data_IF_470594126888
#
_entry.id   IF_470594126888
#
_cell.length_a   1.000
_cell.length_b   1.000
_cell.length_c   1.000
_cell.angle_alpha   90.00
_cell.angle_beta   90.00
_cell.angle_gamma   90.00
#
_symmetry.space_group_name_H-M   'P 1'
#
loop_
_entity.id
_entity.type
_entity.pdbx_description
1 polymer ?
#
# COMPACT_ATOMS: atom_id res chain seq x y z
N UNK A 1 18.51 -6.69 13.20
CA UNK A 1 18.05 -8.17 11.71
C UNK A 1 17.03 -7.70 11.07
N UNK A 2 16.61 -7.56 9.80
CA UNK A 2 15.32 -7.19 9.15
C UNK A 2 14.59 -8.94 9.62
N UNK A 3 13.65 -8.67 9.74
CA UNK A 3 12.91 -9.74 10.19
C UNK A 3 12.99 -11.29 8.92
N UNK A 4 13.12 -12.54 8.82
CA UNK A 4 12.48 -13.38 7.85
C UNK A 4 11.66 -13.06 6.81
N UNK A 5 11.48 -12.91 5.92
CA UNK A 5 10.08 -12.91 5.27
C UNK A 5 9.51 -13.71 5.15
N UNK A 6 8.19 -13.98 4.81
CA UNK A 6 7.82 -15.12 5.03
C UNK A 6 6.55 -14.85 3.49
N UNK A 7 7.12 -16.61 2.98
CA UNK A 7 6.30 -16.37 1.72
C UNK A 7 5.67 -17.95 1.15
N UNK A 8 4.51 -17.81 0.94
CA UNK A 8 3.72 -18.52 0.36
C UNK A 8 4.02 -18.78 -0.88
N UNK A 9 4.74 -20.25 -1.55
CA UNK A 9 4.53 -20.56 -2.90
C UNK A 9 3.25 -21.91 -3.23
N UNK A 10 2.43 -20.87 -4.17
CA UNK A 10 1.60 -22.18 -4.37
C UNK A 10 1.85 -22.62 -6.17
N UNK A 11 2.47 -23.75 -6.03
CA UNK A 11 2.59 -24.58 -7.08
C UNK A 11 2.58 -26.05 -7.20
N UNK A 12 1.90 -26.45 -8.15
CA UNK A 12 2.29 -27.96 -8.39
C UNK A 12 3.73 -28.87 -8.14
N UNK A 13 4.62 -28.16 -8.51
CA UNK A 13 5.79 -28.55 -8.07
C UNK A 13 6.65 -27.61 -7.79
N UNK A 14 6.45 -27.44 -6.49
CA UNK A 14 7.32 -26.79 -5.68
C UNK A 14 9.13 -26.85 -5.39
N UNK A 15 9.20 -27.93 -5.16
CA UNK A 15 10.02 -28.49 -5.23
C UNK A 15 11.43 -27.49 -5.03
N UNK A 16 12.07 -26.92 -6.71
CA UNK A 16 12.74 -26.46 -6.41
C UNK A 16 12.99 -25.15 -5.85
N UNK A 17 11.96 -24.05 -5.52
CA UNK A 17 12.03 -22.83 -4.79
C UNK A 17 11.73 -22.84 -3.19
N UNK A 18 11.31 -24.37 -3.01
CA UNK A 18 11.10 -24.64 -1.44
C UNK A 18 12.24 -24.96 -1.11
N UNK A 19 13.28 -25.82 -2.09
CA UNK A 19 14.94 -26.17 -1.33
C UNK A 19 15.80 -25.31 -1.38
N UNK A 20 15.12 -23.78 -2.34
CA UNK A 20 16.53 -22.96 -2.95
C UNK A 20 15.80 -21.64 -1.93
N UNK A 21 15.23 -21.25 -1.51
CA UNK A 21 14.51 -19.72 -1.20
C UNK A 21 15.17 -19.83 0.67
N UNK A 22 14.52 -21.11 1.36
CA UNK A 22 15.49 -20.79 2.38
C UNK A 22 16.83 -20.23 2.94
N UNK A 23 17.76 -21.15 1.77
CA UNK A 23 19.28 -20.33 1.48
C UNK A 23 19.82 -18.71 1.65
N UNK A 24 18.40 -18.13 1.15
CA UNK A 24 18.72 -16.72 0.88
C UNK A 24 17.65 -16.36 2.14
N UNK A 25 17.64 -16.94 3.16
CA UNK A 25 16.90 -16.17 4.28
C UNK A 25 15.49 -16.37 4.29
N UNK A 26 14.37 -16.94 3.70
CA UNK A 26 12.96 -17.16 3.68
C UNK A 26 12.39 -18.13 3.93
N UNK A 27 10.86 -17.77 4.70
CA UNK A 27 10.42 -18.29 5.65
C UNK A 27 9.38 -19.15 4.38
N UNK A 28 9.56 -20.60 4.24
CA UNK A 28 8.43 -21.36 3.02
C UNK A 28 7.42 -21.84 3.72
N UNK A 29 6.22 -21.58 3.24
CA UNK A 29 4.94 -22.64 3.15
C UNK A 29 4.68 -22.75 1.68
N UNK A 30 4.26 -23.86 1.49
CA UNK A 30 3.73 -24.30 0.21
C UNK A 30 2.36 -24.64 0.10
N UNK A 31 1.98 -24.30 -0.70
CA UNK A 31 0.15 -24.92 -1.21
C UNK A 31 0.40 -25.68 -2.88
N UNK A 32 -0.11 -26.83 -3.25
CA UNK A 32 0.03 -27.35 -4.41
C UNK A 32 -1.04 -26.91 -4.77
N UNK A 33 -1.96 -26.44 -4.71
CA UNK A 33 -3.03 -25.56 -5.78
C UNK A 33 -3.63 -23.95 -4.78
N UNK A 34 -4.97 -23.42 -5.27
CA UNK A 34 -5.62 -22.58 -5.17
C UNK A 34 -6.15 -22.93 -4.53
N UNK A 35 -6.83 -23.82 -4.14
CA UNK A 35 -7.92 -24.18 -3.18
C UNK A 35 -7.09 -24.24 -1.43
N UNK A 36 -5.86 -25.14 -1.70
CA UNK A 36 -5.11 -25.11 -0.61
C UNK A 36 -4.25 -23.33 -0.41
N UNK A 37 -3.87 -22.97 -1.02
CA UNK A 37 -3.79 -21.72 -0.71
C UNK A 37 -4.38 -20.62 0.10
N UNK A 38 -5.76 -20.47 -0.58
CA UNK A 38 -6.89 -20.16 -0.15
C UNK A 38 -7.09 -20.57 1.83
N UNK A 39 -6.60 -21.78 1.72
CA UNK A 39 -7.02 -22.16 2.74
C UNK A 39 -5.97 -21.48 3.80
N UNK A 40 -4.97 -21.68 3.85
CA UNK A 40 -3.53 -21.50 4.61
C UNK A 40 -3.93 -19.99 4.53
N UNK A 41 -4.55 -18.86 3.49
CA UNK A 41 -4.55 -18.01 3.79
C UNK A 41 -5.50 -17.33 4.68
N UNK A 42 -6.64 -17.96 4.93
CA UNK A 42 -7.61 -18.17 5.73
C UNK A 42 -7.43 -18.24 7.64
N UNK A 43 -6.00 -19.19 7.43
CA UNK A 43 -5.60 -19.05 8.96
C UNK A 43 -4.92 -17.76 9.59
N UNK A 44 -5.26 -17.15 10.22
CA UNK A 44 -5.56 -15.85 10.91
C UNK A 44 -4.17 -15.66 11.51
N UNK A 45 -3.26 -16.91 12.16
CA UNK A 45 -2.42 -16.69 12.88
C UNK A 45 -1.23 -16.89 12.10
N UNK A 46 -1.30 -17.19 10.43
CA UNK A 46 -0.64 -17.18 9.57
C UNK A 46 0.13 -16.01 8.76
N UNK A 47 0.90 -15.28 8.85
CA UNK A 47 0.83 -13.57 8.04
C UNK A 47 2.03 -14.12 6.58
N UNK A 48 1.72 -13.89 5.80
CA UNK A 48 2.98 -13.60 4.65
C UNK A 48 2.86 -12.51 4.10
N UNK A 49 4.47 -12.12 3.87
CA UNK A 49 4.78 -10.87 3.31
C UNK A 49 4.91 -11.07 1.48
N UNK A 50 4.33 -11.94 0.87
CA UNK A 50 4.68 -12.42 -0.59
C UNK A 50 4.19 -13.92 -1.14
N UNK A 51 3.36 -13.94 -1.70
CA UNK A 51 2.82 -14.91 -2.66
C UNK A 51 3.48 -15.56 -4.35
N UNK A 52 4.16 -16.19 -4.07
CA UNK A 52 4.50 -17.08 -5.94
C UNK A 52 3.57 -18.07 -6.07
N UNK A 53 3.17 -17.18 -7.10
CA UNK A 53 1.89 -18.35 -7.55
C UNK A 53 2.22 -18.40 -9.51
N UNK A 54 2.20 -20.19 -9.50
CA UNK A 54 2.12 -20.70 -10.63
C UNK A 54 0.45 -20.47 -11.44
N UNK A 55 0.67 -20.17 -12.26
CA UNK A 55 -0.47 -20.11 -13.13
C UNK A 55 -1.20 -21.00 -13.50
N UNK A 56 -0.24 -22.36 -14.20
CA UNK A 56 -0.99 -23.76 -14.28
C UNK A 56 -1.32 -24.66 -13.24
N UNK A 57 -1.93 -24.64 -12.70
CA UNK A 57 -2.13 -25.81 -11.29
C UNK A 57 -3.56 -26.57 -11.34
N UNK A 58 -3.76 -28.11 -11.27
CA UNK A 58 -4.73 -28.74 -10.91
C UNK A 58 -5.86 -27.65 -10.05
N UNK A 59 -7.04 -28.26 -10.13
CA UNK A 59 -8.12 -27.89 -9.55
C UNK A 59 -8.59 -26.43 -9.63
N UNK A 60 -7.47 -25.15 -9.03
CA UNK A 60 -7.84 -24.06 -9.53
C UNK A 60 -6.25 -23.37 -9.97
N UNK A 61 -6.30 -22.85 -10.89
CA UNK A 61 -5.89 -22.10 -11.80
C UNK A 61 -5.14 -20.74 -10.84
N UNK A 62 -3.95 -20.23 -10.90
CA UNK A 62 -3.39 -18.75 -10.41
C UNK A 62 -4.26 -18.15 -10.82
N UNK A 63 -4.70 -17.87 -11.90
CA UNK A 63 -5.87 -16.65 -12.43
C UNK A 63 -6.95 -16.52 -11.31
N UNK A 64 -7.36 -17.65 -11.16
CA UNK A 64 -9.07 -17.53 -9.92
C UNK A 64 -8.23 -17.81 -8.74
N UNK A 65 -7.29 -17.67 -8.65
CA UNK A 65 -6.76 -17.55 -7.14
C UNK A 65 -6.32 -16.22 -6.93
N UNK A 66 -5.78 -16.00 -7.62
CA UNK A 66 -5.45 -14.16 -7.53
C UNK A 66 -6.51 -13.30 -7.36
N UNK A 67 -7.60 -13.78 -8.50
CA UNK A 67 -9.01 -13.24 -8.15
C UNK A 67 -9.41 -13.14 -6.52
N UNK A 68 -9.51 -14.30 -5.93
CA UNK A 68 -9.85 -15.29 -4.79
C UNK A 68 -9.28 -14.05 -4.03
N UNK A 69 -7.69 -13.88 -3.75
CA UNK A 69 -6.48 -13.24 -2.99
C UNK A 69 -7.04 -11.93 -2.99
N UNK A 70 -7.50 -11.08 -4.13
CA UNK A 70 -7.68 -10.03 -4.29
C UNK A 70 -9.07 -9.00 -4.04
N UNK A 71 -10.20 -10.02 -3.92
CA UNK A 71 -11.75 -9.92 -3.08
C UNK A 71 -11.62 -9.94 -1.69
N UNK A 72 -10.54 -10.70 -0.92
CA UNK A 72 -10.82 -10.98 0.50
C UNK A 72 -9.98 -9.72 0.88
N UNK A 73 -10.76 -9.22 1.69
CA UNK A 73 -9.81 -8.10 3.03
C UNK A 73 -8.85 -8.61 3.53
N UNK A 74 -8.62 -9.17 4.22
CA UNK A 74 -7.32 -9.62 4.45
C UNK A 74 -6.12 -10.08 4.17
N UNK A 75 -6.55 -10.50 2.29
CA UNK A 75 -4.85 -11.01 1.79
C UNK A 75 -5.18 -10.16 0.40
N UNK A 76 -5.61 -8.78 -0.02
CA UNK A 76 -5.69 -8.26 -1.01
C UNK A 76 -4.68 -7.37 -0.67
N UNK A 77 -4.29 -7.00 0.16
CA UNK A 77 -2.99 -6.27 -0.35
C UNK A 77 -0.97 -7.23 0.07
N UNK A 78 -1.71 -8.87 0.18
CA UNK A 78 0.06 -9.56 0.27
C UNK A 78 0.36 -9.22 -1.27
N UNK A 79 1.62 -8.90 -1.56
CA UNK A 79 2.28 -9.06 -2.82
C UNK A 79 1.79 -10.30 -3.89
N UNK A 80 1.64 -10.32 -4.82
CA UNK A 80 1.62 -11.67 -5.46
C UNK A 80 2.54 -11.58 -6.82
N UNK A 81 3.78 -12.29 -6.91
CA UNK A 81 4.57 -12.34 -8.33
C UNK A 81 3.44 -13.84 -8.91
N UNK A 82 3.48 -13.48 -10.28
CA UNK A 82 3.34 -14.50 -10.98
C UNK A 82 4.32 -15.32 -11.51
N UNK A 83 4.43 -16.77 -11.37
CA UNK A 83 4.92 -17.41 -12.30
C UNK A 83 4.14 -18.31 -13.23
N UNK A 84 4.98 -18.18 -14.37
CA UNK A 84 4.12 -18.54 -15.63
C UNK A 84 5.02 -19.34 -16.50
N UNK A 85 4.69 -20.07 -17.48
CA UNK A 85 4.65 -20.68 -18.50
C UNK A 85 4.71 -20.17 -19.96
N UNK A 86 3.44 -19.30 -19.62
CA UNK A 86 3.13 -18.58 -21.02
C UNK A 86 3.37 -17.23 -20.78
N UNK A 87 4.20 -17.14 -22.24
CA UNK A 87 4.99 -15.72 -22.54
C UNK A 87 3.98 -14.88 -23.43
N UNK A 88 2.58 -15.00 -23.58
CA UNK A 88 1.59 -14.54 -24.28
C UNK A 88 1.35 -13.19 -23.65
N UNK A 89 2.10 -11.96 -24.22
CA UNK A 89 1.78 -10.77 -23.74
C UNK A 89 0.45 -10.26 -23.16
N UNK A 90 -0.78 -10.83 -23.93
CA UNK A 90 -2.23 -10.61 -23.78
C UNK A 90 -2.57 -11.02 -22.03
N UNK A 91 -2.11 -12.37 -21.60
CA UNK A 91 -2.52 -12.87 -20.59
C UNK A 91 -1.51 -12.24 -19.56
N UNK A 92 -0.20 -11.69 -19.77
CA UNK A 92 0.35 -11.27 -18.51
C UNK A 92 -0.05 -9.73 -18.09
N UNK A 93 -0.62 -8.66 -19.65
CA UNK A 93 -1.23 -7.63 -19.20
C UNK A 93 -2.71 -7.71 -18.48
N UNK A 94 -3.13 -8.80 -18.72
CA UNK A 94 -4.52 -9.40 -18.12
C UNK A 94 -4.53 -9.32 -16.80
N UNK A 95 -3.28 -10.15 -16.34
CA UNK A 95 -2.70 -10.28 -14.87
C UNK A 95 -2.55 -9.18 -14.14
N UNK A 96 -1.46 -8.13 -14.63
CA UNK A 96 -1.21 -7.00 -13.95
C UNK A 96 -3.03 -6.53 -13.74
N UNK A 97 -3.34 -6.48 -14.93
CA UNK A 97 -4.93 -5.33 -14.77
C UNK A 97 -5.57 -6.52 -13.60
N UNK A 98 -5.59 -7.72 -13.66
CA UNK A 98 -6.16 -8.52 -12.10
C UNK A 98 -5.91 -7.53 -10.47
N UNK A 99 -3.88 -7.57 -10.85
CA UNK A 99 -3.45 -6.80 -9.51
C UNK A 99 -2.52 -7.89 -8.96
N UNK A 100 -1.84 -8.66 -9.78
CA UNK A 100 -0.24 -9.16 -9.82
C UNK A 100 0.18 -7.85 -9.67
N UNK A 101 1.25 -8.40 -8.55
CA UNK A 101 2.45 -7.21 -8.41
C UNK A 101 3.51 -6.82 -8.95
N UNK A 102 3.75 -8.19 -9.83
CA UNK A 102 4.64 -8.21 -10.77
C UNK A 102 4.63 -9.93 -11.51
N UNK A 103 5.66 -10.13 -12.68
CA UNK A 103 5.30 -12.02 -13.02
C UNK A 103 7.02 -12.55 -13.21
N UNK A 104 7.17 -13.61 -13.80
CA UNK A 104 8.23 -14.29 -14.57
C UNK A 104 7.96 -15.61 -15.13
N UNK A 105 8.71 -15.54 -16.29
CA UNK A 105 8.02 -16.38 -17.23
C UNK A 105 8.77 -17.77 -17.11
N UNK A 106 8.66 -18.65 -16.74
CA UNK A 106 9.35 -19.74 -16.84
C UNK A 106 9.86 -20.50 -18.30
N UNK A 107 11.66 -20.52 -18.22
CA UNK A 107 12.10 -20.99 -17.44
C UNK A 107 12.86 -19.65 -17.08
N UNK A 108 13.23 -19.89 -15.39
CA UNK A 108 13.82 -18.56 -15.05
C UNK A 108 15.21 -19.25 -14.61
N UNK A 109 15.88 -18.20 -14.24
CA UNK A 109 17.24 -18.31 -13.35
C UNK A 109 17.51 -17.50 -11.86
N UNK A 110 17.42 -18.21 -10.90
CA UNK A 110 17.21 -18.09 -9.29
C UNK A 110 17.38 -16.56 -9.08
N UNK A 111 18.93 -15.67 -9.33
CA UNK A 111 18.95 -14.66 -9.46
C UNK A 111 17.90 -13.40 -9.69
N UNK A 112 17.11 -13.91 -11.10
CA UNK A 112 16.16 -13.29 -11.60
C UNK A 112 14.53 -12.68 -10.56
N UNK A 113 14.60 -14.59 -9.91
CA UNK A 113 13.52 -14.41 -9.52
C UNK A 113 13.50 -13.50 -7.93
N UNK A 114 15.17 -13.50 -7.25
CA UNK A 114 15.91 -13.41 -5.85
C UNK A 114 15.42 -11.72 -5.97
N UNK A 115 15.65 -11.05 -7.67
CA UNK A 115 15.87 -9.52 -7.24
C UNK A 115 14.15 -9.13 -7.74
N UNK A 116 13.79 -9.97 -8.35
CA UNK A 116 12.00 -9.59 -8.10
C UNK A 116 11.63 -9.52 -6.76
N UNK A 117 11.85 -10.73 -6.09
CA UNK A 117 11.18 -10.62 -4.76
C UNK A 117 11.42 -9.67 -3.82
N UNK A 118 13.00 -9.28 -3.64
CA UNK A 118 13.14 -8.18 -3.11
C UNK A 118 12.93 -6.70 -3.88
N UNK A 119 12.33 -7.00 -5.06
CA UNK A 119 12.03 -5.81 -5.29
C UNK A 119 10.70 -5.08 -4.74
N UNK A 120 9.95 -6.25 -4.99
CA UNK A 120 8.34 -6.53 -4.63
C UNK A 120 8.12 -6.41 -2.64
N UNK A 121 8.92 -6.61 -1.96
CA UNK A 121 9.26 -7.07 -0.83
C UNK A 121 9.50 -5.56 -0.09
N UNK A 122 10.75 -4.62 -1.37
CA UNK A 122 11.12 -3.66 -0.58
C UNK A 122 9.68 -2.61 -0.82
N UNK A 123 9.24 -2.31 -1.92
CA UNK A 123 7.82 -1.59 -2.27
C UNK A 123 6.98 -1.58 -1.28
N UNK A 124 6.49 -2.91 -1.29
CA UNK A 124 5.31 -3.17 0.21
C UNK A 124 5.88 -2.25 1.62
N UNK A 125 7.11 -2.59 1.63
CA UNK A 125 7.63 -2.07 3.26
C UNK A 125 7.64 -0.75 3.26
N UNK A 126 7.67 0.05 2.07
CA UNK A 126 7.77 1.71 1.78
C UNK A 126 6.12 2.08 1.92
N UNK A 127 5.06 1.23 1.41
CA UNK A 127 3.78 1.57 1.08
C UNK A 127 2.69 1.22 2.47
N UNK A 128 3.33 0.08 2.99
CA UNK A 128 3.24 -0.18 4.72
C UNK A 128 4.26 1.43 5.37
N UNK A 129 5.14 1.40 5.59
CA UNK A 129 5.64 2.45 6.18
C UNK A 129 5.18 4.33 5.86
N UNK A 130 4.74 4.22 4.98
CA UNK A 130 4.18 5.36 4.49
C UNK A 130 2.50 5.49 4.86
N UNK A 131 1.60 4.57 5.06
CA UNK A 131 0.49 4.50 5.44
C UNK A 131 0.47 4.73 7.22
N UNK A 132 2.02 3.47 7.68
CA UNK A 132 1.76 4.39 8.87
C UNK A 132 2.48 5.68 9.64
N UNK A 133 3.04 6.24 8.36
CA UNK A 133 3.07 7.75 8.84
C UNK A 133 1.55 8.16 8.61
N UNK A 134 0.86 8.01 7.45
CA UNK A 134 0.24 9.43 7.23
C UNK A 134 -1.03 9.03 8.61
N UNK A 135 -0.63 7.31 8.83
CA UNK A 135 -2.00 6.77 10.19
C UNK A 135 -1.63 8.06 11.60
N UNK A 136 -0.09 7.88 11.49
CA UNK A 136 0.47 8.86 12.76
C UNK A 136 0.45 10.76 12.99
N UNK A 137 0.48 11.00 11.28
CA UNK A 137 0.41 12.19 11.13
C UNK A 137 -1.11 12.48 11.79
N UNK A 138 -2.33 11.67 11.47
CA UNK A 138 -3.87 11.17 11.36
C UNK A 138 -4.17 11.19 13.19
N UNK A 139 -3.52 10.41 14.20
CA UNK A 139 -3.67 10.93 14.92
C UNK A 139 -2.80 11.73 16.11
N UNK A 140 -1.51 12.31 15.59
CA UNK A 140 -1.16 13.43 16.27
C UNK A 140 -1.74 14.67 16.42
N UNK A 141 -2.42 14.85 14.83
CA UNK A 141 -3.39 16.42 14.49
C UNK A 141 -4.44 16.30 14.91
N UNK A 142 -5.39 16.70 16.14
CA UNK A 142 -6.40 16.58 16.22
C UNK A 142 -7.23 17.27 15.36
N UNK A 143 -7.99 17.31 14.32
CA UNK A 143 -8.82 17.52 13.05
C UNK A 143 -10.32 18.32 14.27
N UNK A 144 -10.69 17.94 15.31
CA UNK A 144 -11.46 18.12 15.84
C UNK A 144 -11.70 19.19 16.65
N UNK A 145 -10.15 19.69 16.85
CA UNK A 145 -10.14 21.29 17.49
C UNK A 145 -9.84 22.37 16.64
N UNK A 146 -10.15 22.19 15.27
CA UNK A 146 -10.51 23.41 14.32
C UNK A 146 -11.98 23.58 14.67
N UNK A 147 -12.27 25.08 14.71
CA UNK A 147 -13.27 25.50 15.17
C UNK A 147 -13.85 25.79 13.37
N UNK A 148 -15.44 25.92 13.31
CA UNK A 148 -15.83 25.88 11.85
C UNK A 148 -15.40 26.89 11.45
N UNK A 149 -15.11 28.15 12.02
CA UNK A 149 -14.18 29.41 11.21
C UNK A 149 -13.05 29.28 10.40
N UNK A 150 -12.19 28.92 11.47
CA UNK A 150 -10.79 28.06 11.34
C UNK A 150 -10.86 27.19 9.95
N UNK A 151 -11.60 26.33 9.81
CA UNK A 151 -12.06 25.45 9.04
C UNK A 151 -12.47 26.42 7.85
N UNK A 152 -13.41 27.20 7.59
CA UNK A 152 -13.15 27.95 6.36
C UNK A 152 -11.94 28.97 5.80
N UNK A 153 -11.45 29.46 7.02
CA UNK A 153 -9.97 30.10 6.71
C UNK A 153 -8.91 29.52 6.24
N UNK A 154 -8.99 27.82 6.33
CA UNK A 154 -8.25 27.24 5.72
C UNK A 154 -8.14 26.79 4.52
N UNK A 155 -9.66 26.30 4.36
CA UNK A 155 -9.92 26.23 2.75
C UNK A 155 -9.84 27.38 1.87
N UNK A 156 -9.71 28.75 2.55
CA UNK A 156 -9.27 29.67 1.39
C UNK A 156 -7.71 30.00 1.01
N UNK A 157 -7.39 29.87 2.23
CA UNK A 157 -5.97 29.64 2.21
C UNK A 157 -5.58 28.35 1.14
N UNK A 158 -5.86 27.71 0.87
CA UNK A 158 -5.58 26.07 0.06
C UNK A 158 -5.92 27.07 -1.31
N UNK A 159 -7.37 27.64 -1.71
CA UNK A 159 -7.55 28.08 -2.74
C UNK A 159 -6.26 29.07 -3.33
N UNK A 160 -5.14 29.65 -2.42
CA UNK A 160 -4.26 30.75 -2.66
C UNK A 160 -4.12 32.19 -2.23
N UNK A 161 -5.49 31.97 -1.74
CA UNK A 161 -5.98 33.38 -1.05
C UNK A 161 -4.77 33.80 -0.18
N UNK A 162 -4.30 35.29 -0.10
CA UNK A 162 -3.82 36.00 1.01
C UNK A 162 -4.59 36.58 2.23
N UNK A 163 -4.16 37.32 3.59
CA UNK A 163 -4.79 37.31 4.30
C UNK A 163 -5.73 38.23 4.24
N UNK A 164 -5.41 39.16 3.34
CA UNK A 164 -6.35 40.17 2.78
C UNK A 164 -7.61 40.06 2.09
N UNK A 165 -7.58 39.25 0.92
CA UNK A 165 -8.36 38.67 -0.01
C UNK A 165 -9.46 37.54 1.36
N UNK A 166 -9.10 36.64 2.26
CA UNK A 166 -9.61 36.00 3.20
C UNK A 166 -10.49 36.89 4.17
N UNK A 167 -9.88 38.03 4.75
CA UNK A 167 -10.72 38.96 4.91
C UNK A 167 -11.91 39.69 4.71
N UNK A 168 -11.37 40.12 3.30
CA UNK A 168 -12.42 40.36 2.79
C UNK A 168 -13.70 39.53 2.34
N UNK A 169 -13.32 37.85 2.44
CA UNK A 169 -14.07 37.12 2.04
C UNK A 169 -15.47 37.05 3.22
N UNK A 170 -14.46 36.78 4.52
CA UNK A 170 -15.28 36.71 5.70
C UNK A 170 -15.59 37.45 6.57
N UNK A 171 -16.16 39.02 5.82
CA UNK A 171 -16.27 39.90 6.09
C UNK A 171 -15.48 40.44 7.90
N UNK A 172 -13.87 40.08 8.37
CA UNK A 172 -13.73 40.43 9.30
C UNK A 172 -12.55 41.64 8.87
N UNK A 173 -10.79 41.80 10.10
CA UNK A 173 -10.05 42.61 9.62
C UNK A 173 -9.06 41.44 9.72
N UNK A 174 -7.83 42.48 8.53
CA UNK A 174 -6.67 41.16 8.66
C UNK A 174 -6.12 40.74 9.54
N UNK A 175 -6.49 41.72 11.27
CA UNK A 175 -5.63 41.29 12.43
C UNK A 175 -6.08 39.62 12.80
N UNK A 176 -7.67 39.55 12.53
CA UNK A 176 -8.40 38.77 12.79
C UNK A 176 -8.13 37.38 12.03
N UNK A 177 -7.94 37.62 10.45
CA UNK A 177 -7.19 36.14 9.98
C UNK A 177 -5.62 36.10 10.49
N UNK A 178 -4.89 36.86 11.01
CA UNK A 178 -3.97 36.21 11.58
C UNK A 178 -3.79 35.83 12.66
N UNK A 179 -4.52 35.73 13.38
CA UNK A 179 -4.65 35.08 14.92
C UNK A 179 -5.68 33.79 14.90
N UNK A 180 -6.29 33.77 13.53
CA UNK A 180 -7.02 32.29 13.26
C UNK A 180 -5.90 31.45 12.75
N UNK A 181 -5.20 31.94 11.78
CA UNK A 181 -3.98 31.24 11.16
C UNK A 181 -3.02 30.98 12.04
N UNK A 182 -2.62 32.18 13.33
CA UNK A 182 -1.61 31.56 14.24
C UNK A 182 -2.31 30.39 15.42
N UNK A 183 -3.40 30.59 15.16
CA UNK A 183 -3.77 29.44 16.38
C UNK A 183 -4.48 27.61 15.49
N UNK A 184 -4.39 27.64 13.92
CA UNK A 184 -4.72 27.07 13.22
C UNK A 184 -3.36 26.60 13.16
N UNK A 185 -2.17 27.04 13.09
CA UNK A 185 -0.99 26.65 12.94
C UNK A 185 -0.45 25.68 14.43
N UNK A 186 -1.04 26.47 15.34
CA UNK A 186 -0.73 25.91 16.94
C UNK A 186 -1.32 24.44 16.41
N UNK A 187 -2.07 24.03 16.16
CA UNK A 187 -3.63 23.00 16.62
C UNK A 187 -3.16 21.88 15.53
N UNK A 188 -2.70 22.42 14.61
CA UNK A 188 -1.90 21.44 13.03
C UNK A 188 -0.57 21.09 13.42
N UNK A 189 0.05 21.62 14.41
CA UNK A 189 1.60 21.73 14.67
C UNK A 189 2.00 22.26 13.57
N UNK A 190 2.08 22.97 12.86
CA UNK A 190 2.79 23.19 11.48
C UNK A 190 3.60 24.89 11.58
N UNK A 191 4.56 25.44 11.03
CA UNK A 191 5.52 25.86 11.40
C UNK A 191 5.18 27.30 10.44
N UNK A 192 4.00 27.16 9.29
CA UNK A 192 3.67 28.15 8.18
C UNK A 192 2.30 27.23 7.28
N UNK A 193 2.31 28.54 6.58
CA UNK A 193 1.34 28.31 5.59
C UNK A 193 1.25 27.42 4.47
N UNK A 194 2.28 26.96 4.07
CA UNK A 194 2.66 26.38 3.36
C UNK A 194 2.13 25.05 3.86
N UNK A 195 2.84 24.53 5.09
CA UNK A 195 2.64 23.19 5.66
C UNK A 195 1.52 22.70 5.82
N UNK A 196 0.72 24.20 6.56
CA UNK A 196 -0.51 23.58 6.88
C UNK A 196 -1.48 23.66 5.80
N UNK A 197 -1.33 23.70 4.20
CA UNK A 197 -2.38 23.75 3.20
C UNK A 197 -1.81 22.27 2.87
N UNK A 198 -0.89 22.01 2.82
CA UNK A 198 -0.25 20.55 2.70
C UNK A 198 -0.93 19.29 3.72
N UNK A 199 -0.71 19.64 4.95
CA UNK A 199 -1.34 18.75 5.97
C UNK A 199 -2.65 19.00 5.42
N UNK A 200 -3.56 19.59 5.94
CA UNK A 200 -5.26 19.96 5.18
C UNK A 200 -5.47 19.11 4.03
N UNK A 201 -4.74 19.29 3.24
CA UNK A 201 -4.81 18.31 2.09
C UNK A 201 -4.83 16.96 2.51
N UNK A 202 -4.02 16.31 2.80
CA UNK A 202 -3.08 14.90 2.84
C UNK A 202 -3.97 14.38 3.74
N UNK A 203 -4.78 15.12 4.78
CA UNK A 203 -6.07 14.66 5.88
C UNK A 203 -7.02 14.40 5.31
N UNK A 204 -7.48 15.18 3.68
CA UNK A 204 -9.00 15.40 2.98
C UNK A 204 -10.16 16.40 4.17
N UNK A 205 -9.30 17.03 4.80
CA UNK A 205 -9.84 18.56 5.19
C UNK A 205 -9.96 19.30 4.01
N UNK A 206 -9.46 19.71 3.35
CA UNK A 206 -10.06 20.50 2.12
C UNK A 206 -9.72 19.96 1.09
N UNK A 207 -10.81 19.85 0.16
CA UNK A 207 -10.65 19.33 -1.77
C UNK A 207 -9.87 20.58 -2.27
#
# INVERSE_FOLDING_TARGET
MDGIASILIVDDNPKFLKDALPMYGYEITVAEDGIEALKILSDENRHFDLILLDVMMPNMNGWDTLKAIRKNEKTQYIPVIMITAVSEEQKVVSGLKIGADDYIVKPFILPNLLARIEAVLRRSKWQAESAKKEKKINKDVNIDLLTPKEKEVLTLLSKGANNQEIANALCVQDVTIKTHLNNIFKKLKVSNRTQAVLLAMEINLIN
#
